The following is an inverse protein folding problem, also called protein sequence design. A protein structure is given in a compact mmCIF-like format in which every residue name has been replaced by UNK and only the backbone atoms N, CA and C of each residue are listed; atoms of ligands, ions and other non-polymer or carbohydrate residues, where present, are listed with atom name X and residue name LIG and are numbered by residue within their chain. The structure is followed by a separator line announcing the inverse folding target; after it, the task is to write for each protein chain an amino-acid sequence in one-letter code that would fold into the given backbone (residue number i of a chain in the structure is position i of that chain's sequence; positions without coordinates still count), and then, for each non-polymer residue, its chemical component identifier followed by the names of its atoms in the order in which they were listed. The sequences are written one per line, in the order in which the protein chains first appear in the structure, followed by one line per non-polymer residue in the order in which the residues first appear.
data_IF_396904838311
#
_entry.id   IF_396904838311
#
_cell.length_a   1.000
_cell.length_b   1.000
_cell.length_c   1.000
_cell.angle_alpha   90.00
_cell.angle_beta   90.00
_cell.angle_gamma   90.00
#
_symmetry.space_group_name_H-M   'P 1'
#
loop_
_entity.id
_entity.type
_entity.pdbx_description
1 polymer ?
#
# COMPACT_ATOMS: atom_id res chain seq x y z
N UNK A 1 -4.61 -21.04 16.32
CA UNK A 1 -5.46 -20.48 15.27
C UNK A 1 -6.01 -19.38 15.78
N UNK A 2 -5.51 -18.11 16.43
CA UNK A 2 -6.03 -17.06 16.50
C UNK A 2 -5.32 -15.79 15.13
N UNK A 3 -5.94 -15.61 14.27
CA UNK A 3 -5.67 -14.82 13.40
C UNK A 3 -5.31 -13.17 13.81
N UNK A 4 -4.01 -12.51 13.17
CA UNK A 4 -4.37 -11.21 13.06
C UNK A 4 -5.75 -10.70 12.15
N UNK A 5 -6.27 -9.98 12.48
CA UNK A 5 -7.71 -9.97 12.02
C UNK A 5 -8.25 -9.30 10.77
N UNK A 6 -7.60 -9.81 9.87
CA UNK A 6 -8.36 -9.29 8.56
C UNK A 6 -10.12 -10.69 8.91
N UNK A 7 -11.24 -9.62 9.38
CA UNK A 7 -11.80 -10.91 9.33
C UNK A 7 -13.15 -11.15 8.39
N UNK A 8 -13.41 -12.56 8.82
CA UNK A 8 -14.29 -13.05 7.54
C UNK A 8 -15.62 -11.97 7.27
N UNK A 9 -15.39 -11.47 7.74
CA UNK A 9 -16.41 -10.06 7.29
C UNK A 9 -15.84 -9.09 6.40
N UNK A 10 -14.64 -9.01 6.78
CA UNK A 10 -13.79 -8.13 5.80
C UNK A 10 -13.64 -8.60 4.42
N UNK A 11 -13.56 -9.90 4.42
CA UNK A 11 -13.34 -10.48 3.27
C UNK A 11 -14.35 -10.47 2.60
N UNK A 12 -15.46 -10.80 3.40
CA UNK A 12 -16.76 -11.07 2.30
C UNK A 12 -17.11 -9.08 2.09
N UNK A 13 -17.16 -8.14 2.70
CA UNK A 13 -17.03 -6.86 2.55
C UNK A 13 -15.93 -6.56 1.24
N UNK A 14 -15.39 -6.62 1.23
CA UNK A 14 -13.59 -6.58 0.11
C UNK A 14 -14.73 -7.37 -1.47
N UNK A 15 -15.26 -8.95 -1.09
CA UNK A 15 -15.80 -8.91 -2.29
C UNK A 15 -17.30 -8.81 -2.99
N UNK A 16 -17.99 -8.15 -1.68
CA UNK A 16 -18.86 -7.86 -2.73
C UNK A 16 -19.32 -6.36 -3.16
N UNK A 17 -17.58 -5.66 -2.88
CA UNK A 17 -17.12 -4.56 -3.41
C UNK A 17 -16.48 -4.88 -4.94
N UNK A 18 -16.16 -6.15 -5.12
CA UNK A 18 -15.22 -6.75 -6.29
C UNK A 18 -16.86 -6.80 -7.10
N UNK A 19 -18.05 -7.62 -6.83
CA UNK A 19 -18.57 -8.18 -7.45
C UNK A 19 -19.43 -6.51 -7.90
N UNK A 20 -20.10 -5.37 -6.62
CA UNK A 20 -20.20 -4.35 -7.12
C UNK A 20 -19.52 -3.49 -8.45
N UNK A 21 -18.16 -4.02 -8.18
CA UNK A 21 -17.46 -2.92 -9.67
C UNK A 21 -17.33 -3.70 -11.03
N UNK A 22 -17.48 -4.93 -10.96
CA UNK A 22 -17.37 -5.96 -12.09
C UNK A 22 -18.95 -5.28 -12.95
N UNK A 23 -20.07 -5.33 -11.91
CA UNK A 23 -20.94 -5.51 -12.40
C UNK A 23 -21.79 -3.77 -13.22
N UNK A 24 -21.13 -2.51 -12.55
CA UNK A 24 -20.77 -1.24 -12.84
C UNK A 24 -20.15 -1.58 -14.37
N UNK A 25 -18.64 -2.01 -14.35
CA UNK A 25 -18.01 -2.58 -15.63
C UNK A 25 -18.79 -3.07 -16.69
N UNK A 26 -19.87 -4.04 -16.74
CA UNK A 26 -20.87 -4.74 -17.32
C UNK A 26 -21.65 -3.96 -17.62
N UNK A 27 -22.21 -3.07 -16.86
CA UNK A 27 -23.70 -2.35 -17.11
C UNK A 27 -23.37 -0.98 -17.88
N UNK A 28 -21.96 -0.13 -17.69
CA UNK A 28 -22.10 0.95 -18.29
C UNK A 28 -21.11 0.82 -19.30
N UNK A 29 -20.39 -0.74 -19.45
CA UNK A 29 -19.31 -0.99 -20.41
C UNK A 29 -17.88 0.57 -20.66
N UNK A 30 -17.68 0.63 -19.24
CA UNK A 30 -16.86 1.61 -19.03
C UNK A 30 -15.87 1.31 -18.04
N UNK A 31 -14.48 1.92 -17.84
CA UNK A 31 -13.61 1.44 -16.91
C UNK A 31 -13.99 1.63 -15.72
N UNK A 32 -13.69 0.75 -14.52
CA UNK A 32 -13.89 0.96 -13.31
C UNK A 32 -12.59 0.74 -12.58
N UNK A 33 -12.33 1.80 -11.46
CA UNK A 33 -11.13 1.92 -11.03
C UNK A 33 -11.45 1.54 -9.16
N UNK A 34 -10.80 0.63 -8.49
CA UNK A 34 -11.35 0.87 -7.01
C UNK A 34 -10.90 1.61 -6.33
N UNK A 35 -10.51 1.34 -5.07
CA UNK A 35 -9.62 2.33 -4.01
C UNK A 35 -8.61 1.83 -4.00
N UNK A 36 -7.24 2.20 -3.50
CA UNK A 36 -5.89 1.51 -3.63
C UNK A 36 -6.09 0.77 -2.33
N UNK A 37 -5.90 -0.72 -2.53
CA UNK A 37 -5.61 -1.89 -2.01
C UNK A 37 -4.72 -2.83 -1.51
N UNK A 38 -4.33 -2.98 -0.48
CA UNK A 38 -3.21 -3.28 0.18
C UNK A 38 -2.93 -4.76 -0.51
N UNK A 39 -1.69 -5.16 -0.20
CA UNK A 39 -1.19 -6.40 -1.25
C UNK A 39 -2.13 -7.69 -0.47
N UNK A 40 -2.48 -8.01 0.73
CA UNK A 40 -3.27 -8.55 1.19
C UNK A 40 -4.79 -8.70 0.89
N UNK A 41 -5.22 -7.53 1.04
CA UNK A 41 -6.55 -7.27 0.03
C UNK A 41 -6.71 -7.91 -1.46
N UNK A 42 -5.56 -7.23 -2.15
CA UNK A 42 -5.04 -8.07 -3.62
C UNK A 42 -5.01 -9.55 -3.81
N UNK A 43 -4.23 -9.86 -3.07
CA UNK A 43 -4.21 -11.45 -3.28
C UNK A 43 -5.63 -12.03 -2.64
N UNK A 44 -6.12 -11.33 -1.84
CA UNK A 44 -7.80 -11.80 -1.30
C UNK A 44 -8.72 -12.30 -2.93
N UNK A 45 -8.58 -11.32 -3.53
CA UNK A 45 -9.35 -10.90 -4.76
C UNK A 45 -9.26 -11.26 -5.98
N UNK A 46 -7.99 -11.67 -6.23
CA UNK A 46 -7.54 -12.49 -6.84
C UNK A 46 -7.89 -13.58 -7.76
N UNK A 47 -8.13 -14.77 -6.75
CA UNK A 47 -9.41 -15.76 -7.51
C UNK A 47 -10.65 -15.43 -8.29
N UNK A 48 -11.50 -14.73 -7.59
CA UNK A 48 -12.67 -13.64 -7.77
C UNK A 48 -12.46 -12.85 -9.14
N UNK A 49 -11.20 -12.68 -9.84
CA UNK A 49 -11.27 -11.52 -11.07
C UNK A 49 -11.86 -12.06 -11.90
N UNK A 50 -13.02 -11.32 -12.84
CA UNK A 50 -13.70 -11.80 -14.07
C UNK A 50 -13.01 -12.72 -15.02
N UNK A 51 -13.53 -14.08 -15.86
CA UNK A 51 -13.05 -14.44 -16.77
C UNK A 51 -13.33 -13.34 -18.27
N UNK A 52 -14.44 -12.73 -18.23
CA UNK A 52 -14.69 -12.32 -19.32
C UNK A 52 -14.99 -10.55 -19.49
N UNK A 53 -13.76 -9.90 -18.48
CA UNK A 53 -13.23 -8.46 -18.36
C UNK A 53 -12.08 -7.82 -18.29
N UNK A 54 -11.65 -7.37 -19.03
CA UNK A 54 -9.95 -7.06 -18.84
C UNK A 54 -9.33 -6.64 -17.69
N UNK A 55 -8.44 -6.60 -16.91
CA UNK A 55 -8.55 -5.82 -15.31
C UNK A 55 -6.67 -5.76 -15.98
N UNK A 56 -6.13 -4.50 -14.85
CA UNK A 56 -4.93 -4.32 -14.45
C UNK A 56 -4.66 -4.02 -13.23
N UNK A 57 -3.60 -4.28 -12.95
CA UNK A 57 -3.03 -3.45 -11.30
C UNK A 57 -2.74 -2.34 -11.70
N UNK A 58 -2.69 -1.21 -10.63
CA UNK A 58 -1.79 -0.02 -11.38
C UNK A 58 -1.68 0.44 -9.48
N UNK A 59 -0.36 0.83 -9.23
CA UNK A 59 -0.29 1.52 -7.97
C UNK A 59 0.62 3.11 -8.62
N UNK A 60 1.20 3.25 -9.37
CA UNK A 60 1.44 4.73 -10.02
C UNK A 60 3.39 4.28 -10.09
N UNK A 61 3.92 3.16 -9.51
CA UNK A 61 5.23 2.85 -10.04
C UNK A 61 5.11 1.17 -10.26
N UNK A 62 6.25 0.89 -10.83
CA UNK A 62 6.65 -0.48 -10.59
C UNK A 62 6.70 -1.56 -9.87
N UNK A 63 6.77 -1.10 -8.33
CA UNK A 63 7.12 -2.08 -7.12
C UNK A 63 6.11 -1.27 -6.54
N UNK A 64 5.06 -0.80 -6.75
CA UNK A 64 4.11 -0.46 -5.77
C UNK A 64 3.59 -1.73 -4.60
N UNK A 65 2.92 -1.66 -3.64
CA UNK A 65 2.64 -2.27 -2.95
C UNK A 65 1.12 -1.80 -2.73
N UNK A 66 0.79 -0.60 -3.07
CA UNK A 66 -0.86 -0.41 -2.99
C UNK A 66 -0.85 -0.73 -4.49
N UNK A 67 -2.00 -0.93 -4.65
CA UNK A 67 -2.12 -1.07 -6.21
C UNK A 67 -4.25 -0.60 -6.00
N UNK A 68 -4.99 0.11 -7.45
CA UNK A 68 -5.87 -0.11 -7.92
C UNK A 68 -6.13 -1.48 -8.76
N UNK A 69 -6.89 -1.51 -8.61
CA UNK A 69 -8.14 -2.55 -9.48
C UNK A 69 -8.58 -2.08 -10.65
N UNK A 70 -8.32 -1.66 -11.77
CA UNK A 70 -8.69 -1.25 -12.75
C UNK A 70 -9.58 -2.63 -13.53
N UNK A 71 -10.81 -2.39 -13.98
CA UNK A 71 -11.57 -3.30 -14.64
C UNK A 71 -11.90 -1.87 -15.82
N UNK A 72 -12.17 -3.33 -17.14
CA UNK A 72 -12.33 -2.67 -18.13
C UNK A 72 -13.02 -3.75 -19.39
N UNK A 73 -14.29 -3.59 -20.40
CA UNK A 73 -14.67 -3.81 -21.13
C UNK A 73 -13.17 -4.87 -22.00
N UNK A 74 -12.45 -4.17 -22.09
CA UNK A 74 -11.38 -4.28 -23.48
C UNK A 74 -10.33 -4.15 -22.49
N UNK A 75 -8.63 -4.81 -22.87
CA UNK A 75 -7.69 -4.52 -22.25
C UNK A 75 -6.98 -2.97 -22.85
N UNK A 76 -7.16 -2.55 -23.73
CA UNK A 76 -6.91 -1.11 -24.14
C UNK A 76 -7.86 -0.03 -23.28
N UNK A 77 -9.01 -0.45 -22.84
CA UNK A 77 -9.55 0.46 -22.21
C UNK A 77 -9.02 0.15 -20.60
N UNK A 78 -8.58 -0.54 -20.19
CA UNK A 78 -8.21 -0.40 -18.65
C UNK A 78 -6.71 1.41 -18.77
N UNK A 79 -7.12 2.10 -18.29
CA UNK A 79 -6.70 3.40 -18.22
C UNK A 79 -6.55 3.67 -16.93
N UNK A 80 -5.58 4.37 -16.34
CA UNK A 80 -4.49 4.51 -15.04
C UNK A 80 -5.23 6.04 -14.81
N UNK A 81 -5.91 6.28 -13.58
CA UNK A 81 -6.25 7.76 -13.01
C UNK A 81 -5.48 8.07 -11.53
N UNK A 82 -3.88 7.16 -11.54
CA UNK A 82 -3.02 7.23 -10.64
C UNK A 82 -2.23 9.01 -11.06
N UNK A 83 -2.03 9.44 -9.71
CA UNK A 83 -0.94 10.82 -10.25
C UNK A 83 -0.19 11.09 -8.84
N UNK A 84 0.78 11.29 -9.43
CA UNK A 84 2.04 11.36 -8.53
C UNK A 84 1.64 13.07 -8.00
N UNK A 85 1.65 12.88 -6.64
CA UNK A 85 1.82 14.25 -6.09
C UNK A 85 3.57 14.13 -5.00
N UNK A 86 4.36 15.52 -5.50
CA UNK A 86 5.38 15.34 -4.95
C UNK A 86 5.74 17.24 -4.02
N UNK A 87 6.24 16.89 -2.91
CA UNK A 87 6.45 18.69 -2.33
C UNK A 87 8.16 18.18 -1.56
N UNK A 88 8.88 19.59 -2.29
CA UNK A 88 9.96 19.69 -1.33
C UNK A 88 10.19 20.11 0.11
N UNK A 89 10.93 19.71 0.86
CA UNK A 89 11.26 19.91 1.90
C UNK A 89 12.54 21.15 1.59
N UNK A 90 12.46 21.80 2.29
CA UNK A 90 13.42 22.99 2.73
C UNK A 90 14.31 22.77 3.70
N UNK A 91 13.03 22.36 5.10
CA UNK A 91 13.83 22.51 5.86
C UNK A 91 15.28 21.30 6.53
N UNK A 92 16.42 21.14 6.39
CA UNK A 92 17.20 20.25 6.70
C UNK A 92 17.14 20.26 8.21
N UNK A 93 16.23 20.95 8.68
CA UNK A 93 15.99 20.97 10.48
C UNK A 93 14.97 19.73 11.13
N UNK A 94 13.69 19.86 10.12
CA UNK A 94 12.71 19.44 10.60
C UNK A 94 12.39 18.03 9.53
N UNK A 95 12.91 16.89 10.41
CA UNK A 95 12.50 15.44 9.91
C UNK A 95 11.34 15.35 9.73
N UNK A 96 10.42 15.14 8.36
CA UNK A 96 9.81 14.83 8.92
C UNK A 96 9.48 13.04 8.32
N UNK A 97 8.99 12.51 9.07
CA UNK A 97 8.25 10.56 8.73
C UNK A 97 7.53 10.36 8.01
N UNK A 98 7.33 9.33 7.64
CA UNK A 98 6.12 8.11 6.90
C UNK A 98 5.31 8.78 7.96
N UNK A 99 4.94 8.13 9.15
CA UNK A 99 3.39 8.31 10.01
C UNK A 99 3.45 9.42 10.02
N UNK A 100 4.09 10.95 10.05
CA UNK A 100 4.06 12.30 10.15
C UNK A 100 2.87 12.45 8.72
N UNK A 101 3.33 12.27 7.44
CA UNK A 101 2.72 12.70 6.73
C UNK A 101 1.33 12.14 6.29
N UNK A 102 1.13 10.87 6.79
CA UNK A 102 0.02 9.86 6.53
C UNK A 102 -0.95 10.25 7.71
N UNK A 103 -0.67 10.92 8.82
CA UNK A 103 -1.41 11.21 10.03
C UNK A 103 -1.79 13.19 9.28
N UNK A 104 -1.20 13.85 9.00
CA UNK A 104 -1.84 14.88 8.20
C UNK A 104 -2.63 14.64 6.75
N UNK A 105 -2.39 13.90 5.83
CA UNK A 105 -2.90 13.32 5.17
C UNK A 105 -4.42 12.91 5.59
N UNK A 106 -5.27 12.36 6.86
CA UNK A 106 -5.83 11.78 8.01
C UNK A 106 -7.03 12.71 8.22
N UNK A 107 -6.04 13.52 8.59
CA UNK A 107 -6.76 14.89 9.02
C UNK A 107 -6.93 15.91 8.02
N UNK A 108 -7.36 15.31 6.60
CA UNK A 108 -8.23 16.03 5.55
C UNK A 108 -9.23 15.59 5.56
N UNK A 109 -9.92 14.72 6.61
CA UNK A 109 -11.07 13.49 6.69
C UNK A 109 -11.02 12.45 5.28
N UNK A 110 -9.80 12.29 4.79
CA UNK A 110 -9.36 11.44 3.89
C UNK A 110 -9.25 10.19 4.24
N UNK A 111 -10.01 8.52 3.24
CA UNK A 111 -9.32 7.80 4.17
C UNK A 111 -8.19 7.12 3.42
N UNK A 112 -7.02 6.22 4.37
CA UNK A 112 -5.79 5.38 3.84
C UNK A 112 -6.44 4.56 1.99
N UNK A 113 -7.56 4.51 1.73
CA UNK A 113 -7.36 3.63 0.34
C UNK A 113 -7.99 4.54 -0.44
N UNK A 114 -7.38 6.16 -0.05
CA UNK A 114 -7.41 6.79 -1.48
C UNK A 114 -6.70 6.98 -1.53
N UNK A 115 -4.98 6.34 -0.98
CA UNK A 115 -3.60 7.13 -1.57
C UNK A 115 -3.14 5.49 -1.57
N UNK A 116 -2.32 5.55 -2.67
CA UNK A 116 -1.12 4.61 -3.02
C UNK A 116 -0.28 4.39 -1.86
N UNK A 117 1.19 4.44 -2.50
CA UNK A 117 2.32 3.84 -1.81
C UNK A 117 2.96 5.78 -1.37
N UNK A 118 3.31 6.01 -0.54
CA UNK A 118 4.07 7.45 -0.21
C UNK A 118 5.73 7.15 0.46
N UNK A 119 6.69 8.11 0.06
CA UNK A 119 7.65 8.17 0.12
C UNK A 119 8.07 9.43 0.71
N UNK A 120 8.95 9.42 1.66
CA UNK A 120 9.68 10.42 2.48
C UNK A 120 11.11 10.23 2.01
N UNK A 121 11.76 10.72 1.00
CA UNK A 121 13.30 11.24 0.98
C UNK A 121 13.79 12.37 1.65
N UNK A 122 15.18 12.39 1.93
CA UNK A 122 15.94 13.52 1.94
C UNK A 122 15.42 14.55 1.17
N UNK A 123 15.02 16.06 1.74
CA UNK A 123 14.38 16.99 0.86
C UNK A 123 13.08 16.79 -0.25
N UNK A 124 12.27 15.57 0.18
CA UNK A 124 11.23 15.60 -0.77
C UNK A 124 10.17 14.56 -0.10
N UNK A 125 8.74 14.78 -0.58
CA UNK A 125 8.36 14.12 -0.23
C UNK A 125 7.13 13.32 -1.81
N UNK A 126 6.73 12.25 -1.89
CA UNK A 126 5.97 11.48 -2.96
C UNK A 126 4.90 10.90 -2.71
N UNK A 127 4.04 11.19 -2.64
CA UNK A 127 2.50 10.90 -2.85
C UNK A 127 1.72 10.27 -4.18
N UNK A 128 1.20 9.14 -4.23
CA UNK A 128 0.95 8.65 -4.65
C UNK A 128 -0.77 8.93 -4.84
N UNK A 129 -1.56 9.22 -5.51
CA UNK A 129 -3.41 9.46 -5.24
C UNK A 129 -4.28 9.63 -6.51
N UNK A 130 -5.44 9.56 -6.21
CA UNK A 130 -6.05 9.44 -7.62
C UNK A 130 -6.40 10.60 -8.60
N UNK A 131 -6.82 10.75 -9.99
CA UNK A 131 -6.41 12.30 -10.48
C UNK A 131 -7.64 13.15 -9.94
N UNK A 132 -8.79 12.44 -9.37
CA UNK A 132 -10.20 13.45 -8.71
C UNK A 132 -9.73 13.58 -7.58
N UNK A 133 -8.88 13.30 -6.73
CA UNK A 133 -8.71 13.51 -5.14
C UNK A 133 -7.22 14.51 -5.61
N UNK A 134 -6.27 14.84 -6.41
CA UNK A 134 -5.04 15.34 -6.30
C UNK A 134 -5.55 17.21 -6.51
N UNK A 135 -6.41 17.48 -6.67
CA UNK A 135 -6.56 19.20 -6.68
C UNK A 135 -6.49 19.77 -4.91
N UNK A 136 -7.50 18.37 -4.31
CA UNK A 136 -8.23 19.10 -3.41
C UNK A 136 -6.91 18.58 -2.46
N UNK A 137 -6.31 17.28 -2.45
CA UNK A 137 -4.79 17.64 -1.53
C UNK A 137 -3.76 18.61 -1.93
N UNK A 138 -3.73 18.62 -2.46
CA UNK A 138 -2.68 19.62 -3.13
C UNK A 138 -3.37 21.36 -2.49
N UNK A 139 -4.13 21.51 -2.37
CA UNK A 139 -5.24 23.06 -1.77
C UNK A 139 -5.15 22.74 -0.43
N UNK A 140 -5.61 21.54 0.18
CA UNK A 140 -5.25 21.27 1.68
C UNK A 140 -4.43 20.41 2.09
N UNK A 141 -3.47 19.91 2.10
CA UNK A 141 -2.08 19.98 2.73
C UNK A 141 -1.44 20.15 2.51
N UNK A 142 -1.05 21.72 3.28
CA UNK A 142 -0.31 22.57 3.09
C UNK A 142 0.99 22.59 4.18
N UNK A 143 0.64 21.97 5.55
CA UNK A 143 1.69 21.71 6.47
C UNK A 143 1.85 20.17 6.82
N UNK A 144 2.69 20.06 7.67
CA UNK A 144 2.86 18.78 8.36
C UNK A 144 3.69 19.13 9.45
N UNK A 145 2.99 18.99 11.06
CA UNK A 145 2.92 19.06 11.91
C UNK A 145 3.54 20.89 12.07
N UNK A 146 4.65 21.43 12.11
CA UNK A 146 5.27 22.55 11.74
C UNK A 146 5.42 23.32 10.76
N UNK A 147 5.90 22.46 10.02
CA UNK A 147 6.66 22.41 8.61
C UNK A 147 5.67 22.59 7.36
N UNK A 148 5.46 24.19 6.83
CA UNK A 148 4.82 24.74 5.42
C UNK A 148 5.06 23.86 4.23
N UNK A 149 4.22 23.01 3.64
CA UNK A 149 4.62 22.46 2.45
C UNK A 149 3.55 22.65 1.44
N UNK A 150 4.11 22.36 0.32
CA UNK A 150 3.74 22.77 -1.30
C UNK A 150 3.40 21.31 -1.77
N UNK A 151 2.60 20.62 -1.99
CA UNK A 151 2.50 19.88 -3.23
C UNK A 151 2.10 20.16 -4.77
N UNK A 152 2.65 19.66 -5.23
CA UNK A 152 2.60 19.89 -6.85
C UNK A 152 2.47 18.91 -7.88
N UNK A 153 1.68 18.49 -8.69
CA UNK A 153 1.60 17.34 -9.57
C UNK A 153 3.11 17.31 -10.10
N UNK A 154 3.43 16.38 -10.22
CA UNK A 154 4.63 15.79 -10.95
C UNK A 154 4.22 15.32 -12.08
N UNK A 155 5.20 15.82 -13.42
CA UNK A 155 5.14 15.41 -14.89
C UNK A 155 5.60 13.78 -14.83
N UNK A 156 6.03 13.43 -13.97
CA UNK A 156 6.47 12.05 -13.99
C UNK A 156 6.23 11.30 -12.93
N UNK A 157 6.09 9.87 -13.17
CA UNK A 157 5.76 9.19 -12.10
C UNK A 157 7.37 8.74 -11.60
N UNK A 158 7.55 8.51 -9.80
CA UNK A 158 8.55 8.51 -9.06
C UNK A 158 8.75 7.13 -8.85
N UNK A 159 9.72 6.50 -9.43
CA UNK A 159 9.74 5.08 -9.52
C UNK A 159 11.08 5.21 -7.98
N UNK A 160 10.63 4.70 -6.88
CA UNK A 160 11.48 4.64 -5.87
C UNK A 160 13.04 3.45 -5.74
N UNK A 161 14.31 3.78 -5.65
CA UNK A 161 15.15 2.93 -5.41
C UNK A 161 14.91 2.04 -4.12
N UNK A 162 13.96 1.02 -3.99
CA UNK A 162 14.23 -0.16 -3.22
C UNK A 162 15.24 -0.77 -3.00
N UNK A 163 16.17 -0.97 -2.10
CA UNK A 163 17.08 -1.74 -1.95
C UNK A 163 16.95 -2.82 -1.59
N UNK A 164 16.56 -3.62 -1.78
CA UNK A 164 16.39 -5.08 -1.79
C UNK A 164 17.66 -6.15 -1.42
N UNK A 165 17.83 -6.53 -0.16
CA UNK A 165 18.94 -7.41 0.05
C UNK A 165 18.68 -8.87 -0.11
N UNK A 166 19.24 -9.61 -0.84
CA UNK A 166 18.73 -11.13 -0.65
C UNK A 166 19.79 -11.20 0.10
N UNK A 167 19.42 -12.04 1.29
CA UNK A 167 19.63 -12.60 2.38
C UNK A 167 19.84 -14.04 2.55
N UNK A 168 21.13 -15.10 2.40
CA UNK A 168 20.63 -16.51 2.81
C UNK A 168 21.54 -16.96 4.36
N UNK A 169 20.24 -17.84 4.64
CA UNK A 169 20.84 -17.89 6.38
C UNK A 169 20.25 -19.49 6.40
N UNK A 170 21.37 -19.77 7.17
CA UNK A 170 20.94 -21.24 7.34
C UNK A 170 20.41 -21.34 8.58
N UNK A 171 19.35 -22.01 9.24
CA UNK A 171 18.29 -21.85 9.95
C UNK A 171 18.41 -23.53 10.89
N UNK A 172 18.61 -23.47 11.96
CA UNK A 172 18.37 -24.83 12.40
C UNK A 172 16.91 -25.76 12.53
N UNK A 173 15.79 -25.24 11.90
CA UNK A 173 14.54 -25.43 12.05
C UNK A 173 13.54 -24.26 11.19
N UNK A 174 12.50 -24.96 10.70
CA UNK A 174 11.90 -23.65 9.42
C UNK A 174 10.99 -23.61 10.79
N UNK A 175 11.05 -22.61 11.59
CA UNK A 175 10.23 -21.67 12.26
C UNK A 175 10.63 -20.06 12.09
N UNK A 176 9.48 -19.39 12.40
CA UNK A 176 9.22 -17.90 11.94
C UNK A 176 10.48 -17.50 12.73
N UNK A 177 10.52 -17.53 13.82
CA UNK A 177 11.52 -17.11 15.31
C UNK A 177 12.81 -17.11 15.15
N UNK A 178 13.18 -18.67 14.28
CA UNK A 178 14.55 -18.82 13.86
C UNK A 178 15.15 -17.84 12.74
N UNK A 179 13.92 -17.78 11.41
CA UNK A 179 14.21 -17.55 10.23
C UNK A 179 14.47 -15.63 10.58
N UNK A 180 13.55 -15.58 11.21
CA UNK A 180 13.98 -13.61 11.79
C UNK A 180 15.09 -13.73 12.23
N UNK A 181 15.71 -14.32 13.17
CA UNK A 181 16.72 -14.19 13.98
C UNK A 181 17.66 -14.32 13.55
N UNK A 182 17.98 -15.37 12.17
CA UNK A 182 18.96 -14.79 11.37
C UNK A 182 19.44 -14.15 10.41
N UNK A 183 17.65 -13.98 10.11
CA UNK A 183 17.73 -12.58 8.77
C UNK A 183 18.14 -11.28 9.72
N UNK A 184 18.09 -10.97 10.81
CA UNK A 184 17.95 -9.30 11.27
C UNK A 184 18.70 -9.56 12.07
N UNK A 185 19.88 -11.01 12.30
CA UNK A 185 21.00 -11.30 13.08
C UNK A 185 20.81 -10.47 15.04
N UNK A 186 19.86 -11.38 14.86
CA UNK A 186 19.34 -11.01 16.36
C UNK A 186 18.99 -12.60 17.23
N UNK A 187 18.86 -12.26 18.76
CA UNK A 187 18.66 -13.86 19.35
C UNK A 187 17.22 -14.09 19.43
N UNK A 188 17.08 -15.61 19.64
CA UNK A 188 16.04 -15.53 18.83
C UNK A 188 14.57 -15.11 20.12
N UNK A 189 15.25 -15.10 21.32
CA UNK A 189 14.33 -14.42 22.43
C UNK A 189 13.68 -12.80 21.95
N UNK A 190 14.70 -11.91 21.49
CA UNK A 190 14.08 -11.26 20.72
C UNK A 190 13.48 -11.02 19.24
N UNK A 191 13.77 -12.20 18.94
CA UNK A 191 13.10 -12.07 17.50
C UNK A 191 11.39 -12.54 18.04
N UNK A 192 11.46 -13.43 18.92
CA UNK A 192 10.13 -14.11 19.71
C UNK A 192 9.33 -12.60 20.08
N UNK A 193 9.87 -11.69 20.78
CA UNK A 193 9.57 -10.44 20.99
C UNK A 193 8.71 -9.48 20.19
N UNK A 194 9.89 -9.76 19.09
CA UNK A 194 9.29 -9.16 17.72
C UNK A 194 7.90 -9.66 17.21
N UNK A 195 7.68 -10.61 17.17
CA UNK A 195 6.50 -11.70 16.11
C UNK A 195 5.38 -11.47 17.46
N UNK A 196 5.75 -11.67 18.84
CA UNK A 196 4.39 -11.27 19.93
C UNK A 196 3.79 -9.26 19.69
N UNK A 197 4.91 -9.06 19.77
CA UNK A 197 4.44 -7.18 19.24
C UNK A 197 4.01 -7.13 18.07
N UNK A 198 4.13 -8.36 17.36
CA UNK A 198 2.98 -7.93 15.81
C UNK A 198 3.82 -7.29 14.93
N UNK A 199 5.18 -7.27 15.02
CA UNK A 199 6.12 -6.19 13.95
C UNK A 199 6.44 -7.30 13.18
N UNK A 200 6.14 -8.17 12.57
CA UNK A 200 6.55 -9.50 11.73
C UNK A 200 5.18 -9.94 11.35
N UNK A 201 5.89 -9.84 9.75
CA UNK A 201 4.51 -10.13 8.83
C UNK A 201 4.90 -11.34 7.70
N UNK A 202 4.42 -12.54 7.71
CA UNK A 202 4.45 -13.20 6.17
C UNK A 202 3.39 -13.41 5.51
N UNK A 203 3.42 -13.13 4.19
CA UNK A 203 2.54 -12.87 3.01
C UNK A 203 1.34 -11.91 3.31
N UNK A 204 1.91 -10.68 4.09
CA UNK A 204 1.08 -9.30 4.72
C UNK A 204 -0.22 -10.04 5.76
N UNK A 205 0.11 -11.41 6.42
CA UNK A 205 -0.23 -11.58 7.30
C UNK A 205 0.10 -11.37 8.88
N UNK A 206 0.07 -10.52 9.87
CA UNK A 206 0.21 -10.24 10.71
C UNK A 206 0.64 -11.83 11.55
N UNK A 207 1.80 -12.12 12.30
CA UNK A 207 1.56 -13.14 12.99
C UNK A 207 2.56 -12.96 14.66
N UNK A 208 1.54 -13.48 15.72
CA UNK A 208 2.04 -13.94 16.77
C UNK A 208 2.40 -14.94 17.27
N UNK A 209 2.24 -16.25 16.51
CA UNK A 209 2.37 -17.61 16.45
C UNK A 209 4.22 -17.79 16.47
N UNK A 210 5.13 -18.29 17.20
CA UNK A 210 6.22 -18.38 16.82
C UNK A 210 7.07 -19.41 15.69
N UNK A 211 6.05 -20.31 15.39
CA UNK A 211 6.15 -21.60 15.18
C UNK A 211 5.34 -21.55 13.52
N UNK A 212 5.27 -20.59 13.02
CA UNK A 212 3.86 -20.61 12.19
C UNK A 212 4.70 -21.15 10.36
N UNK A 213 5.94 -20.88 10.58
CA UNK A 213 6.26 -21.79 9.78
C UNK A 213 6.99 -23.29 9.27
#
# INVERSE_FOLDING_TARGET
MRTPHFSESDEAALQARLEDWIDQCRTRRKPVRSCFLSPSQQEALKPFLPWDLAYRWDGGCAEAERKKLILAPEEDACVSDIVCLTARISDKFVQVKHPDVLGALMNLDLDRSQFGDLWVEPGRIVIYTSEELADYVCMNLTRIHKLSIRLERSSMMYEPVVKKQALTVIVTALRLDCVIAGLCRMSRAKAQDWIRAQRVSVNHKILDECDFL
#
